data_IF_299282607547
#
_entry.id   IF_299282607547
#
_cell.length_a   1.000
_cell.length_b   1.000
_cell.length_c   1.000
_cell.angle_alpha   90.00
_cell.angle_beta   90.00
_cell.angle_gamma   90.00
#
_symmetry.space_group_name_H-M   'P 1'
#
loop_
_entity.id
_entity.type
_entity.pdbx_description
1 polymer ?
#
# COMPACT_ATOMS: atom_id res chain seq x y z
N UNK A 1 -5.35 8.19 -5.03
CA UNK A 1 -6.13 7.56 -4.87
C UNK A 1 -6.01 6.10 -4.25
N UNK A 2 -6.86 5.83 -2.75
CA UNK A 2 -6.86 5.14 -2.07
C UNK A 2 -8.53 4.55 -1.54
N UNK A 3 -8.00 3.25 -1.24
CA UNK A 3 -9.07 2.32 -0.14
C UNK A 3 -8.53 2.40 0.93
N UNK A 4 -9.93 2.48 1.92
CA UNK A 4 -9.23 2.28 3.49
C UNK A 4 -9.71 0.41 3.28
N UNK A 5 -9.16 -0.07 4.39
CA UNK A 5 -9.69 -1.34 5.19
C UNK A 5 -9.12 -1.58 6.30
N UNK A 6 -9.62 -2.25 7.56
CA UNK A 6 -9.45 -3.43 8.47
C UNK A 6 -8.08 -4.00 8.33
N UNK A 7 -6.89 -3.85 9.08
CA UNK A 7 -5.75 -4.43 9.16
C UNK A 7 -5.73 -6.12 9.09
N UNK A 8 -6.64 -6.45 8.37
CA UNK A 8 -6.66 -8.11 8.58
C UNK A 8 -6.78 -8.64 7.02
N UNK A 9 -5.83 -10.07 6.91
CA UNK A 9 -5.41 -10.33 5.43
C UNK A 9 -6.64 -10.43 4.46
N UNK A 10 -7.91 -10.80 4.89
CA UNK A 10 -9.26 -10.94 4.33
C UNK A 10 -9.60 -9.68 3.64
N UNK A 11 -9.73 -8.49 4.69
CA UNK A 11 -10.65 -6.83 4.42
C UNK A 11 -9.05 -6.79 3.18
N UNK A 12 -8.15 -6.50 3.34
CA UNK A 12 -6.91 -6.60 2.90
C UNK A 12 -7.10 -6.62 1.08
N UNK A 13 -6.86 -8.09 1.26
CA UNK A 13 -7.23 -8.99 0.21
C UNK A 13 -8.43 -8.40 -0.60
N UNK A 14 -9.94 -8.06 -0.14
CA UNK A 14 -11.04 -7.55 -0.53
C UNK A 14 -10.69 -5.74 -1.00
N UNK A 15 -9.97 -5.45 -0.23
CA UNK A 15 -9.55 -3.74 -0.58
C UNK A 15 -9.09 -3.76 -1.87
N UNK A 16 -8.17 -4.60 -2.31
CA UNK A 16 -7.39 -4.52 -3.66
C UNK A 16 -7.95 -4.71 -4.50
N UNK A 17 -9.11 -6.20 -4.38
CA UNK A 17 -9.97 -6.55 -5.05
C UNK A 17 -11.10 -4.92 -5.71
N UNK A 18 -11.50 -4.34 -4.67
CA UNK A 18 -12.34 -3.47 -5.14
C UNK A 18 -11.59 -2.24 -5.72
N UNK A 19 -10.11 -1.68 -5.67
CA UNK A 19 -9.49 -0.64 -6.14
C UNK A 19 -9.54 -0.93 -7.60
N UNK A 20 -9.26 -2.42 -8.04
CA UNK A 20 -8.73 -2.35 -9.02
C UNK A 20 -10.08 -2.17 -10.41
N UNK A 21 -11.09 -3.01 -9.30
CA UNK A 21 -13.01 -2.79 -10.29
C UNK A 21 -12.69 -1.28 -10.15
N UNK A 22 -12.53 -0.83 -9.64
CA UNK A 22 -12.68 1.11 -9.63
C UNK A 22 -12.13 1.85 -10.37
N UNK A 23 -10.67 1.11 -11.24
CA UNK A 23 -9.75 1.82 -11.87
C UNK A 23 -9.54 0.93 -13.39
N UNK A 24 -9.97 1.64 -14.10
CA UNK A 24 -10.07 0.70 -15.15
C UNK A 24 -9.18 0.53 -16.12
N UNK A 25 -8.22 1.05 -15.92
CA UNK A 25 -6.42 0.75 -16.08
C UNK A 25 -5.67 1.01 -15.60
N UNK A 26 -4.89 -0.49 -15.04
CA UNK A 26 -3.49 -0.43 -14.37
C UNK A 26 -2.39 -0.35 -14.48
N UNK A 27 -2.09 -0.56 -15.88
CA UNK A 27 -1.05 -0.14 -16.83
C UNK A 27 -0.67 0.89 -16.41
N UNK A 28 0.93 0.53 -16.50
CA UNK A 28 1.46 1.80 -16.02
C UNK A 28 1.23 2.44 -14.88
N UNK A 29 0.41 2.36 -13.86
CA UNK A 29 0.09 2.86 -12.37
C UNK A 29 1.19 2.30 -11.70
N UNK A 30 1.56 3.64 -10.58
CA UNK A 30 2.59 2.68 -9.32
C UNK A 30 1.06 2.49 -7.83
N UNK A 31 1.45 1.79 -7.58
CA UNK A 31 0.68 0.65 -6.47
C UNK A 31 1.34 0.91 -5.14
N UNK A 32 0.78 1.28 -4.03
CA UNK A 32 0.87 1.39 -2.86
C UNK A 32 0.04 0.48 -1.74
N UNK A 33 0.94 -0.06 -1.23
CA UNK A 33 -0.06 -0.18 0.14
C UNK A 33 0.62 0.35 1.09
N UNK A 34 -0.40 0.63 2.14
CA UNK A 34 -0.20 2.16 3.26
C UNK A 34 -0.86 1.28 4.64
N UNK A 35 0.09 0.99 5.63
CA UNK A 35 -0.26 0.19 7.01
C UNK A 35 -0.13 2.03 8.10
N UNK A 36 -1.30 1.95 8.48
CA UNK A 36 -1.06 3.46 9.49
C UNK A 36 -0.98 2.37 11.18
N UNK A 37 0.16 2.56 11.59
CA UNK A 37 0.58 2.19 12.82
C UNK A 37 -0.66 2.63 14.44
N UNK A 38 -1.00 3.66 13.83
CA UNK A 38 -2.28 4.31 14.92
C UNK A 38 -3.33 4.32 14.76
N UNK A 39 -3.86 4.06 13.52
CA UNK A 39 -5.45 3.81 13.25
C UNK A 39 -5.40 2.09 12.63
N UNK A 40 -4.82 1.62 12.31
CA UNK A 40 -4.49 -0.05 12.49
C UNK A 40 -5.19 -0.19 11.06
N UNK A 41 -4.81 0.93 10.13
CA UNK A 41 -5.66 1.06 8.84
C UNK A 41 -4.55 0.31 7.91
N UNK A 42 -5.49 -0.23 6.42
CA UNK A 42 -4.82 -0.39 5.67
C UNK A 42 -5.01 0.38 4.49
N UNK A 43 -4.39 0.82 3.63
CA UNK A 43 -4.73 1.56 2.65
C UNK A 43 -4.23 1.30 1.02
N UNK A 44 -5.15 0.58 0.39
CA UNK A 44 -4.23 0.21 -0.99
C UNK A 44 -5.05 1.45 -1.96
N UNK A 45 -3.67 1.79 -2.30
CA UNK A 45 -3.65 3.36 -3.43
C UNK A 45 -3.04 2.78 -4.63
N UNK A 46 -3.34 3.83 -5.44
CA UNK A 46 -3.28 3.79 -6.90
C UNK A 46 -2.63 5.58 -7.19
N UNK A 47 -1.25 5.64 -8.23
CA UNK A 47 -1.05 6.51 -8.62
C UNK A 47 -2.09 7.52 -9.28
N UNK A 48 -2.48 8.41 -8.86
CA UNK A 48 -3.42 9.27 -9.53
C UNK A 48 -2.61 9.98 -11.07
N UNK A 49 -3.46 10.07 -11.67
CA UNK A 49 -3.23 11.22 -13.54
C UNK A 49 -4.00 11.57 -13.85
N UNK A 50 -3.68 13.07 -14.37
CA UNK A 50 -4.02 13.94 -15.13
C UNK A 50 -6.05 13.03 -15.72
N UNK A 51 -6.82 13.38 -15.60
CA UNK A 51 -8.29 12.96 -16.14
C UNK A 51 -8.64 11.71 -15.12
N UNK A 52 -8.22 11.61 -13.96
CA UNK A 52 -9.01 10.70 -13.00
C UNK A 52 -10.05 11.70 -12.05
N UNK A 53 -11.24 11.00 -12.10
CA UNK A 53 -12.02 11.65 -10.89
C UNK A 53 -12.41 10.45 -10.38
N UNK A 54 -11.97 10.11 -8.94
CA UNK A 54 -12.52 9.22 -7.70
C UNK A 54 -13.96 9.49 -7.76
N UNK A 55 -14.31 10.02 -7.50
CA UNK A 55 -16.20 10.25 -7.26
C UNK A 55 -16.70 9.79 -8.35
N UNK A 56 -16.63 9.92 -10.22
CA UNK A 56 -17.24 8.90 -10.85
C UNK A 56 -16.82 7.64 -11.49
N UNK A 57 -15.47 7.20 -10.89
CA UNK A 57 -15.20 5.72 -10.83
C UNK A 57 -15.73 5.79 -9.81
N UNK A 58 -15.65 5.85 -8.74
CA UNK A 58 -16.39 5.03 -7.83
C UNK A 58 -17.58 4.95 -7.34
N UNK A 59 -18.30 4.99 -8.46
CA UNK A 59 -19.99 4.69 -8.13
C UNK A 59 -20.30 3.99 -7.17
N UNK A 60 -20.36 4.51 -5.92
CA UNK A 60 -20.42 4.19 -4.82
C UNK A 60 -19.22 3.45 -3.90
N UNK A 61 -18.00 2.91 -4.67
CA UNK A 61 -17.14 2.23 -3.96
C UNK A 61 -16.17 3.33 -3.13
N UNK A 62 -16.42 4.80 -3.12
CA UNK A 62 -15.63 5.68 -2.08
C UNK A 62 -13.97 6.14 -2.24
N UNK A 63 -13.33 6.18 -3.32
CA UNK A 63 -12.22 6.39 -3.68
C UNK A 63 -11.62 7.81 -2.84
N UNK A 64 -10.72 8.05 -2.13
CA UNK A 64 -10.28 8.74 -1.29
C UNK A 64 -8.94 9.09 -2.30
N UNK A 65 -8.59 10.77 -2.37
CA UNK A 65 -7.26 11.27 -2.51
C UNK A 65 -6.61 11.36 -1.10
N UNK A 66 -5.09 11.16 -1.50
CA UNK A 66 -4.29 11.44 -0.18
C UNK A 66 -2.72 11.76 -0.97
N UNK A 67 -2.33 11.84 0.40
CA UNK A 67 -0.41 11.99 0.02
C UNK A 67 0.44 10.84 0.84
N UNK A 68 1.20 10.35 -0.30
CA UNK A 68 1.80 9.42 0.47
C UNK A 68 3.39 10.43 1.41
N UNK A 69 4.12 10.47 2.46
CA UNK A 69 4.43 11.23 3.47
C UNK A 69 6.28 10.64 2.69
N UNK A 70 6.62 12.01 2.29
CA UNK A 70 8.23 12.21 2.24
C UNK A 70 8.65 11.17 3.30
N UNK A 71 10.26 11.65 3.57
CA UNK A 71 11.13 11.67 4.56
C UNK A 71 11.86 10.65 4.35
N UNK A 72 12.55 9.81 5.44
CA UNK A 72 13.86 8.62 5.67
C UNK A 72 13.15 7.38 5.80
N UNK A 73 13.38 6.56 4.66
CA UNK A 73 12.76 5.25 5.50
C UNK A 73 14.43 4.02 4.91
N UNK A 74 14.04 3.12 5.58
CA UNK A 74 14.58 1.64 5.72
C UNK A 74 13.82 1.20 4.82
N UNK A 75 14.50 0.58 3.75
CA UNK A 75 13.75 0.10 2.69
C UNK A 75 14.53 -1.86 2.39
N UNK A 76 13.31 -2.44 2.52
CA UNK A 76 14.05 -4.29 2.27
C UNK A 76 12.97 -4.06 0.92
N UNK A 77 14.03 -4.77 -0.02
CA UNK A 77 13.45 -5.08 -1.16
C UNK A 77 12.98 -7.02 -1.51
N UNK A 78 11.59 -7.05 -1.64
CA UNK A 78 10.99 -9.04 -1.53
C UNK A 78 11.45 -8.84 -3.21
N UNK A 79 11.91 -9.99 -3.52
CA UNK A 79 11.74 -10.68 -5.01
C UNK A 79 11.26 -11.82 -4.95
N UNK A 80 10.34 -12.61 -5.86
CA UNK A 80 9.15 -13.76 -6.21
C UNK A 80 8.01 -13.33 -6.82
N UNK A 81 7.98 -14.63 -7.22
CA UNK A 81 6.57 -14.70 -8.09
C UNK A 81 5.01 -15.07 -6.95
N UNK A 82 4.03 -13.70 -7.53
CA UNK A 82 3.16 -14.29 -6.56
C UNK A 82 2.42 -15.28 -7.00
N UNK A 83 1.36 -15.65 -5.53
CA UNK A 83 1.30 -15.11 -4.42
C UNK A 83 2.21 -15.34 -3.30
N UNK A 84 3.28 -16.50 -3.66
CA UNK A 84 4.33 -16.18 -2.65
C UNK A 84 4.92 -15.36 -2.20
N UNK A 85 5.42 -14.74 -2.92
CA UNK A 85 6.15 -13.37 -2.54
C UNK A 85 5.14 -12.30 -1.53
N UNK A 86 4.17 -12.15 -1.39
CA UNK A 86 2.85 -11.76 -0.68
C UNK A 86 3.03 -11.81 0.65
N UNK A 87 3.39 -13.58 0.58
CA UNK A 87 3.30 -14.02 2.50
C UNK A 87 4.55 -13.40 2.95
N UNK A 88 5.47 -13.20 2.21
CA UNK A 88 7.24 -12.27 2.85
C UNK A 88 6.76 -11.35 3.97
N UNK A 89 5.93 -10.52 3.10
CA UNK A 89 5.36 -9.26 3.52
C UNK A 89 5.31 -8.43 4.71
N UNK A 90 3.91 -9.40 6.09
CA UNK A 90 4.07 -9.25 6.83
C UNK A 90 4.99 -9.30 7.83
N UNK A 91 5.80 -10.38 7.84
CA UNK A 91 6.89 -10.65 8.79
C UNK A 91 8.25 -9.84 8.60
N UNK A 92 8.45 -9.64 6.86
CA UNK A 92 9.41 -8.83 6.95
C UNK A 92 9.24 -6.99 7.34
N UNK A 93 7.94 -6.64 7.25
CA UNK A 93 7.75 -5.49 7.81
C UNK A 93 7.78 -5.38 9.41
N UNK A 94 7.65 -6.53 9.93
CA UNK A 94 7.65 -6.85 11.56
C UNK A 94 9.19 -6.35 11.41
N UNK A 95 10.15 -6.89 10.63
CA UNK A 95 11.54 -6.89 11.08
C UNK A 95 11.93 -5.68 11.46
N UNK A 96 11.51 -4.95 10.07
CA UNK A 96 11.41 -3.94 9.68
C UNK A 96 11.11 -2.73 10.78
N UNK A 97 10.21 -3.01 11.36
CA UNK A 97 9.77 -2.29 12.65
C UNK A 97 10.47 -2.36 13.84
N UNK A 98 10.92 -3.48 14.20
CA UNK A 98 11.99 -3.76 15.26
C UNK A 98 13.34 -2.83 14.95
N UNK A 99 14.03 -2.50 14.10
CA UNK A 99 14.94 -1.66 13.74
C UNK A 99 14.93 -0.44 15.02
N UNK A 100 15.89 -0.27 15.89
CA UNK A 100 15.99 0.96 17.01
C UNK A 100 15.85 2.27 16.37
N UNK A 101 16.12 2.97 15.27
CA UNK A 101 15.52 4.15 14.81
C UNK A 101 14.56 3.92 13.97
N UNK A 102 13.30 2.75 14.18
CA UNK A 102 12.10 2.84 13.66
C UNK A 102 11.19 3.86 13.91
N UNK A 103 10.39 4.59 13.25
CA UNK A 103 9.66 5.55 13.98
C UNK A 103 7.94 4.91 13.60
N UNK A 104 7.57 4.65 14.97
CA UNK A 104 5.98 4.04 15.33
C UNK A 104 5.14 4.58 14.98
N UNK A 105 5.03 6.31 14.95
CA UNK A 105 4.17 6.92 14.49
C UNK A 105 3.61 7.19 13.05
N UNK A 106 4.38 6.74 12.47
CA UNK A 106 4.60 6.95 11.08
C UNK A 106 4.12 6.12 10.17
N UNK A 107 3.27 6.02 8.87
CA UNK A 107 2.70 4.69 8.35
C UNK A 107 3.73 3.69 7.05
N UNK A 108 3.91 2.68 7.26
CA UNK A 108 4.61 1.64 6.95
C UNK A 108 4.17 1.78 4.94
N UNK A 109 5.18 1.46 3.96
CA UNK A 109 4.59 1.50 2.66
C UNK A 109 5.06 0.68 1.94
N UNK A 110 4.25 -0.34 1.10
CA UNK A 110 4.20 -1.35 0.41
C UNK A 110 4.44 -0.94 -0.84
N UNK A 111 5.55 -0.86 -1.80
CA UNK A 111 5.55 0.04 -3.21
C UNK A 111 5.48 -1.10 -4.21
N UNK A 112 4.38 -1.36 -4.53
CA UNK A 112 4.52 -2.35 -5.75
C UNK A 112 5.27 -2.35 -7.07
N UNK A 113 6.91 -2.20 -7.18
CA UNK A 113 6.90 -1.87 -8.93
C UNK A 113 6.93 -2.64 -9.68
N UNK A 114 6.32 -4.24 -9.02
CA UNK A 114 6.17 -5.41 -10.44
C UNK A 114 5.52 -6.27 -9.37
N UNK A 115 4.63 -7.19 -9.91
CA UNK A 115 4.03 -7.98 -9.17
C UNK A 115 4.74 -8.82 -8.46
N UNK A 116 6.13 -9.09 -9.04
CA UNK A 116 7.67 -10.05 -8.46
C UNK A 116 8.07 -9.11 -7.53
N UNK A 117 7.92 -7.85 -7.30
CA UNK A 117 9.32 -7.06 -6.66
C UNK A 117 8.53 -5.80 -6.03
N UNK A 118 8.97 -6.01 -5.11
CA UNK A 118 8.14 -5.33 -3.70
C UNK A 118 8.88 -4.39 -2.99
N UNK A 119 8.97 -3.56 -2.95
CA UNK A 119 9.59 -2.53 -2.07
C UNK A 119 8.68 -2.18 -0.17
N UNK A 120 9.73 -2.53 0.44
CA UNK A 120 9.02 -2.40 1.61
C UNK A 120 9.67 -1.39 2.21
N UNK A 121 9.33 -0.10 2.98
CA UNK A 121 9.74 1.48 3.18
C UNK A 121 8.83 1.26 4.71
N UNK A 122 10.17 1.06 5.37
CA UNK A 122 9.96 1.65 7.25
C UNK A 122 10.52 3.14 7.57
N UNK A 123 9.70 3.62 7.70
CA UNK A 123 9.93 5.08 8.04
C UNK A 123 11.09 4.86 9.39
N UNK A 124 11.98 5.56 9.16
CA UNK A 124 13.10 6.01 10.36
C UNK A 124 12.88 7.34 10.97
N UNK A 125 13.57 7.27 12.00
CA UNK A 125 13.37 8.67 12.72
C UNK A 125 15.28 9.74 11.93
#
# INVERSE_FOLDING_TARGET
MFKRAADQQAAITQVWAELEDAVRSLRGRKFYGVFDPIGREYRACVEVRAGDDPRRRGLGLGLELGTLAGGRYARLRLTGEPPAVYALIAPAMERLAQRPDSDPDRPGIEFYRRSDVIDLLQPVI
#
